data_IF_443624063009
#
_entry.id   IF_443624063009
#
_cell.length_a   1.000
_cell.length_b   1.000
_cell.length_c   1.000
_cell.angle_alpha   90.00
_cell.angle_beta   90.00
_cell.angle_gamma   90.00
#
_symmetry.space_group_name_H-M   'P 1'
#
loop_
_entity.id
_entity.type
_entity.pdbx_description
1 polymer ?
#
# COMPACT_ATOMS: atom_id res chain seq x y z
N UNK A 1 7.62 -4.33 -15.50
CA UNK A 1 6.95 -5.56 -15.65
C UNK A 1 8.09 -6.45 -16.87
N UNK A 2 8.28 -6.42 -17.45
CA UNK A 2 9.54 -7.37 -18.38
C UNK A 2 10.48 -7.65 -17.73
N UNK A 3 11.02 -6.65 -16.94
CA UNK A 3 12.62 -6.55 -16.59
C UNK A 3 12.09 -7.34 -14.78
N UNK A 4 11.00 -7.24 -14.31
CA UNK A 4 11.42 -7.33 -12.79
C UNK A 4 11.62 -9.08 -12.73
N UNK A 5 11.15 -9.46 -13.37
CA UNK A 5 11.51 -10.98 -13.15
C UNK A 5 13.44 -11.32 -13.72
N UNK A 6 13.58 -10.58 -13.58
CA UNK A 6 15.40 -11.01 -13.47
C UNK A 6 15.92 -10.37 -12.69
N UNK A 7 15.31 -9.72 -11.84
CA UNK A 7 15.60 -9.53 -10.31
C UNK A 7 14.95 -10.66 -9.03
N UNK A 8 13.45 -10.98 -9.73
CA UNK A 8 12.73 -11.65 -8.65
C UNK A 8 13.04 -13.12 -8.70
N UNK A 9 13.26 -13.82 -9.87
CA UNK A 9 13.52 -15.31 -9.89
C UNK A 9 15.05 -15.43 -9.69
N UNK A 10 16.32 -14.75 -9.69
CA UNK A 10 17.19 -15.36 -8.51
C UNK A 10 17.21 -15.53 -6.89
N UNK A 11 16.47 -14.57 -6.95
CA UNK A 11 15.88 -14.76 -5.46
C UNK A 11 15.19 -15.70 -4.77
N UNK A 12 14.11 -15.71 -5.92
CA UNK A 12 13.18 -17.22 -5.76
C UNK A 12 13.51 -18.33 -5.32
N UNK A 13 14.55 -18.51 -6.71
CA UNK A 13 15.09 -19.90 -6.63
C UNK A 13 16.41 -20.55 -5.82
N UNK A 14 16.77 -19.34 -4.96
CA UNK A 14 17.81 -19.62 -4.19
C UNK A 14 16.85 -19.81 -2.51
N UNK A 15 16.02 -19.00 -2.35
CA UNK A 15 14.89 -19.14 -1.51
C UNK A 15 13.81 -20.65 -1.34
N UNK A 16 13.35 -21.00 -2.64
CA UNK A 16 12.34 -21.69 -2.88
C UNK A 16 12.92 -22.70 -3.57
N UNK A 17 13.79 -23.91 -3.64
CA UNK A 17 14.07 -24.72 -5.00
C UNK A 17 12.67 -25.52 -5.59
N UNK A 18 12.89 -25.40 -6.26
CA UNK A 18 11.56 -26.45 -7.43
C UNK A 18 10.21 -25.22 -7.51
N UNK A 19 10.28 -24.03 -7.44
CA UNK A 19 9.62 -23.09 -8.09
C UNK A 19 9.66 -23.31 -9.73
N UNK A 20 8.48 -23.44 -10.09
CA UNK A 20 8.07 -23.16 -11.45
C UNK A 20 8.79 -21.94 -12.55
N UNK A 21 7.92 -21.74 -13.35
CA UNK A 21 7.95 -20.07 -14.03
C UNK A 21 6.99 -19.14 -13.54
N UNK A 22 7.18 -18.30 -14.22
CA UNK A 22 6.04 -17.15 -13.47
C UNK A 22 4.72 -17.43 -14.62
N UNK A 23 3.52 -17.44 -13.94
CA UNK A 23 2.30 -17.66 -15.12
C UNK A 23 1.18 -15.99 -14.69
N UNK A 24 1.75 -15.34 -14.06
CA UNK A 24 1.20 -14.09 -13.70
C UNK A 24 2.03 -13.03 -13.30
N UNK A 25 2.56 -11.63 -13.74
CA UNK A 25 2.94 -10.78 -13.24
C UNK A 25 2.35 -9.71 -13.63
N UNK A 26 2.04 -8.59 -12.57
CA UNK A 26 1.60 -7.39 -12.47
C UNK A 26 2.23 -5.81 -12.08
N UNK A 27 2.42 -4.98 -12.19
CA UNK A 27 2.70 -3.94 -11.82
C UNK A 27 1.47 -2.85 -10.78
N UNK A 28 1.88 -2.74 -9.65
CA UNK A 28 1.55 -1.90 -8.77
C UNK A 28 1.72 -0.88 -8.43
N UNK A 29 1.34 0.30 -8.07
CA UNK A 29 1.79 1.83 -7.15
C UNK A 29 1.59 2.09 -5.92
N UNK A 30 2.95 2.58 -5.50
CA UNK A 30 3.08 2.97 -3.72
C UNK A 30 2.60 4.38 -3.77
N UNK A 31 2.16 4.96 -3.21
CA UNK A 31 1.72 6.00 -2.39
C UNK A 31 3.11 6.29 -1.57
N UNK A 32 4.01 6.51 -1.35
CA UNK A 32 4.94 6.90 -0.74
C UNK A 32 5.08 8.45 0.24
N UNK A 33 4.81 8.33 1.57
CA UNK A 33 5.46 9.40 2.48
C UNK A 33 7.01 9.56 2.49
N UNK A 34 7.14 10.45 2.79
CA UNK A 34 8.95 10.60 2.81
C UNK A 34 9.62 9.66 3.99
N UNK A 35 8.76 9.53 5.03
CA UNK A 35 9.16 9.25 6.53
C UNK A 35 8.33 7.57 5.88
N UNK A 36 7.79 7.05 5.23
CA UNK A 36 6.71 5.96 4.64
C UNK A 36 5.90 5.61 6.03
N UNK A 37 5.15 6.79 7.25
CA UNK A 37 4.25 6.67 7.54
C UNK A 37 3.12 6.57 6.65
N UNK A 38 1.58 6.74 7.49
CA UNK A 38 0.54 7.21 6.63
C UNK A 38 0.35 8.45 6.80
N UNK A 39 0.00 9.10 6.28
CA UNK A 39 -0.93 10.09 6.56
C UNK A 39 -2.58 10.19 6.26
N UNK A 40 -2.80 10.82 7.77
CA UNK A 40 -4.16 10.64 8.27
C UNK A 40 -4.47 11.57 8.80
N UNK A 41 -5.23 13.08 8.04
CA UNK A 41 -5.25 14.31 8.39
C UNK A 41 -6.11 14.59 7.62
N UNK A 42 -6.75 15.89 8.49
CA UNK A 42 -7.81 16.96 8.01
C UNK A 42 -6.75 17.52 6.70
N UNK A 43 -7.72 17.98 5.98
CA UNK A 43 -7.12 19.15 4.80
C UNK A 43 -7.27 20.37 5.32
N UNK A 44 -6.21 21.24 5.04
CA UNK A 44 -6.00 22.44 5.68
C UNK A 44 -7.16 23.59 4.86
N UNK A 45 -7.73 24.05 6.26
CA UNK A 45 -9.22 25.08 5.71
C UNK A 45 -10.35 24.25 5.05
N UNK A 46 -10.73 22.86 5.73
CA UNK A 46 -11.83 22.20 4.94
C UNK A 46 -11.72 20.84 6.03
N UNK A 47 -12.19 21.45 7.55
CA UNK A 47 -12.20 20.92 8.40
C UNK A 47 -13.09 19.41 8.42
N UNK A 48 -14.16 19.71 7.44
CA UNK A 48 -14.82 18.23 7.21
C UNK A 48 -14.44 17.41 6.15
N UNK A 49 -13.35 17.47 5.86
CA UNK A 49 -12.41 16.25 4.49
C UNK A 49 -11.49 15.92 5.01
N UNK A 50 -11.26 14.27 5.84
CA UNK A 50 -10.15 13.50 6.09
C UNK A 50 -9.41 13.15 4.71
N UNK A 51 -8.25 13.76 4.87
CA UNK A 51 -7.51 12.48 3.61
C UNK A 51 -6.93 11.21 4.67
N UNK A 52 -6.74 10.04 3.45
CA UNK A 52 -6.23 8.80 4.35
C UNK A 52 -5.35 8.92 2.63
N UNK A 53 -3.63 8.79 3.21
CA UNK A 53 -2.90 8.51 1.90
C UNK A 53 -1.80 8.46 2.25
N UNK A 54 -0.44 8.64 1.56
CA UNK A 54 0.74 7.87 1.98
C UNK A 54 1.35 6.62 2.27
N UNK A 55 0.08 5.90 1.83
CA UNK A 55 0.29 4.30 2.99
C UNK A 55 1.47 3.28 2.40
N UNK A 56 2.28 3.74 1.58
CA UNK A 56 3.86 3.49 1.39
C UNK A 56 3.82 1.84 1.04
N UNK A 57 2.58 1.17 0.74
CA UNK A 57 2.84 -0.05 0.12
C UNK A 57 2.90 -0.93 1.58
N UNK A 58 2.10 -0.49 2.53
CA UNK A 58 1.53 -1.86 3.55
C UNK A 58 0.31 -1.13 4.01
N UNK A 59 -0.29 -0.05 3.60
CA UNK A 59 -1.68 0.63 4.04
C UNK A 59 -3.16 -0.91 3.78
N UNK A 60 -2.67 -1.67 2.74
CA UNK A 60 -3.94 -2.71 2.63
C UNK A 60 -4.22 -3.14 3.67
N UNK A 61 -3.28 -3.96 4.35
CA UNK A 61 -3.35 -4.70 5.93
C UNK A 61 -4.01 -3.85 6.89
N UNK A 62 -4.38 -2.86 7.03
CA UNK A 62 -5.04 -1.71 8.20
C UNK A 62 -6.36 -1.20 7.05
N UNK A 63 -6.50 -2.01 6.05
CA UNK A 63 -8.13 -0.97 5.57
C UNK A 63 -9.18 -1.38 6.07
N UNK A 64 -9.07 -2.03 7.25
CA UNK A 64 -10.19 -2.69 7.73
C UNK A 64 -10.41 -0.68 8.89
N UNK A 65 -9.63 -0.74 9.08
CA UNK A 65 -8.91 -0.07 10.74
C UNK A 65 -9.07 1.70 9.81
N UNK A 66 -8.53 1.73 8.60
CA UNK A 66 -8.82 2.88 8.36
C UNK A 66 -9.96 3.45 7.85
N UNK A 67 -10.63 2.07 7.30
CA UNK A 67 -12.34 2.70 7.27
C UNK A 67 -13.08 2.82 8.26
N UNK A 68 -12.91 2.19 9.26
CA UNK A 68 -13.26 2.90 11.27
C UNK A 68 -12.66 3.76 11.36
N UNK A 69 -11.87 4.27 11.20
CA UNK A 69 -11.47 6.07 11.18
C UNK A 69 -12.58 6.61 10.38
N UNK A 70 -12.35 6.48 9.16
CA UNK A 70 -12.93 7.23 7.99
C UNK A 70 -14.47 7.42 8.68
N UNK A 71 -14.68 6.36 8.78
CA UNK A 71 -16.52 6.26 9.34
C UNK A 71 -16.86 6.82 10.59
N UNK A 72 -16.07 6.92 11.46
CA UNK A 72 -16.20 7.59 12.36
C UNK A 72 -16.18 9.14 12.75
N UNK A 73 -15.26 9.65 11.65
CA UNK A 73 -14.89 11.17 11.32
C UNK A 73 -16.27 11.70 10.43
N UNK A 74 -16.53 10.76 9.82
CA UNK A 74 -17.70 11.24 8.34
C UNK A 74 -19.19 11.40 9.49
N UNK A 75 -19.30 10.81 10.75
CA UNK A 75 -20.18 10.56 11.96
C UNK A 75 -19.85 11.92 12.76
N UNK A 76 -18.86 12.84 12.74
CA UNK A 76 -18.76 13.76 13.76
C UNK A 76 -18.12 12.68 15.03
N UNK A 77 -17.46 11.75 15.46
CA UNK A 77 -17.43 11.07 16.62
C UNK A 77 -15.99 11.28 17.02
#
# INVERSE_FOLDING_TARGET
VASDGSEAFPFLRNVLPGIGCCLYGAACTYDNSPDEDFIIDTLPGHDNTLLITGLSGHGFKFASVLGEIAADFAQDK
#
